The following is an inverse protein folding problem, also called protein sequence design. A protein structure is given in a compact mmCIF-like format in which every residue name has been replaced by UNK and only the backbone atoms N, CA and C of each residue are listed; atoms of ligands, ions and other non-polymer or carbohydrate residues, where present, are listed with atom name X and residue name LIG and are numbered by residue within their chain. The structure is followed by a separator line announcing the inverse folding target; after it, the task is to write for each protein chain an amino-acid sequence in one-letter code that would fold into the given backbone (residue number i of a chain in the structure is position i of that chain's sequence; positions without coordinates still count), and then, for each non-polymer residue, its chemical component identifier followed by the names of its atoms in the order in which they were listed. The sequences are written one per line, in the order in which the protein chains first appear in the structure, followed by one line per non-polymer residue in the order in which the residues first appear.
data_IF_202565941434
#
_entry.id   IF_202565941434
#
_cell.length_a   1.000
_cell.length_b   1.000
_cell.length_c   1.000
_cell.angle_alpha   90.00
_cell.angle_beta   90.00
_cell.angle_gamma   90.00
#
_symmetry.space_group_name_H-M   'P 1'
#
loop_
_entity.id
_entity.type
_entity.pdbx_description
1 polymer ?
#
# COMPACT_ATOMS: atom_id res chain seq x y z
N UNK A 1 6.57 12.63 -48.68
CA UNK A 1 7.20 11.20 -48.68
C UNK A 1 7.58 11.46 -46.65
N UNK A 2 8.73 12.58 -46.57
CA UNK A 2 9.05 12.77 -45.21
C UNK A 2 8.48 13.10 -44.03
N UNK A 3 7.16 14.00 -44.60
CA UNK A 3 6.26 14.30 -43.03
C UNK A 3 5.74 12.56 -42.72
N UNK A 4 5.07 11.74 -43.68
CA UNK A 4 4.68 10.17 -43.28
C UNK A 4 5.60 9.34 -42.47
N UNK A 5 6.81 9.68 -42.96
CA UNK A 5 7.79 8.90 -42.28
C UNK A 5 8.27 9.33 -40.57
N UNK A 6 7.79 10.77 -40.61
CA UNK A 6 7.90 11.61 -38.97
C UNK A 6 7.11 11.11 -38.55
N UNK A 7 5.49 10.65 -39.17
CA UNK A 7 4.51 10.40 -38.05
C UNK A 7 4.69 9.09 -37.44
N UNK A 8 5.28 8.51 -38.66
CA UNK A 8 5.52 6.64 -38.22
C UNK A 8 6.59 6.65 -37.04
N UNK A 9 7.20 7.37 -37.06
CA UNK A 9 8.55 7.33 -36.25
C UNK A 9 8.01 7.85 -35.17
N UNK A 10 7.33 8.75 -35.07
CA UNK A 10 7.18 9.27 -33.88
C UNK A 10 5.64 8.46 -32.99
N UNK A 11 5.00 7.58 -33.50
CA UNK A 11 4.56 6.70 -33.38
C UNK A 11 5.00 5.49 -32.82
N UNK A 12 6.18 4.76 -33.36
CA UNK A 12 6.61 3.98 -33.02
C UNK A 12 7.70 4.23 -31.58
N UNK A 13 8.07 5.26 -31.37
CA UNK A 13 8.70 5.97 -30.24
C UNK A 13 7.24 5.30 -29.40
N UNK A 14 5.88 6.46 -29.42
CA UNK A 14 5.34 6.27 -28.03
C UNK A 14 4.85 4.80 -27.78
N UNK A 15 4.70 3.92 -28.93
CA UNK A 15 4.32 2.39 -28.80
C UNK A 15 5.24 2.05 -27.94
N UNK A 16 6.84 1.92 -28.01
CA UNK A 16 7.82 1.68 -27.41
C UNK A 16 7.68 1.87 -26.14
N UNK A 17 7.34 2.97 -25.71
CA UNK A 17 7.58 4.09 -24.22
C UNK A 17 5.99 2.86 -24.00
N UNK A 18 4.98 3.24 -23.98
CA UNK A 18 3.60 2.00 -23.73
C UNK A 18 3.74 1.29 -23.35
N UNK A 19 4.70 -0.01 -24.42
CA UNK A 19 5.25 -1.13 -24.12
C UNK A 19 5.99 -1.01 -23.18
N UNK A 20 6.70 -0.76 -22.49
CA UNK A 20 8.40 -0.32 -21.79
C UNK A 20 7.25 -0.01 -20.34
N UNK A 21 6.31 0.89 -20.31
CA UNK A 21 5.62 1.59 -19.24
C UNK A 21 4.36 0.20 -18.84
N UNK A 22 3.82 -0.83 -19.80
CA UNK A 22 2.94 -1.86 -19.44
C UNK A 22 3.84 -2.45 -18.69
N UNK A 23 5.00 -3.26 -19.35
CA UNK A 23 6.07 -4.03 -18.87
C UNK A 23 6.57 -3.72 -17.62
N UNK A 24 6.76 -2.33 -17.17
CA UNK A 24 6.99 -2.23 -16.18
C UNK A 24 5.79 -2.23 -14.83
N UNK A 25 4.75 -1.75 -15.24
CA UNK A 25 3.41 -1.94 -14.53
C UNK A 25 3.10 -3.38 -14.19
N UNK A 26 3.42 -4.72 -15.03
CA UNK A 26 3.53 -5.69 -14.82
C UNK A 26 4.14 -6.82 -13.68
N UNK A 27 5.45 -6.05 -14.09
CA UNK A 27 6.81 -6.30 -13.08
C UNK A 27 6.49 -5.91 -11.84
N UNK A 28 5.91 -4.71 -11.49
CA UNK A 28 5.68 -3.88 -10.16
C UNK A 28 4.57 -5.10 -9.65
N UNK A 29 3.21 -5.24 -10.17
CA UNK A 29 2.67 -6.25 -9.65
C UNK A 29 2.48 -7.49 -9.54
N UNK A 30 3.13 -8.34 -10.03
CA UNK A 30 3.90 -9.38 -9.65
C UNK A 30 5.27 -9.53 -8.62
N UNK A 31 6.14 -8.46 -8.64
CA UNK A 31 6.88 -8.39 -7.18
C UNK A 31 6.02 -7.76 -6.16
N UNK A 32 4.76 -7.35 -6.40
CA UNK A 32 3.69 -7.00 -4.94
C UNK A 32 2.81 -8.38 -4.38
N UNK A 33 3.23 -9.50 -5.93
CA UNK A 33 2.11 -10.69 -5.70
C UNK A 33 2.93 -11.37 -4.41
N UNK A 34 4.38 -11.31 -4.97
CA UNK A 34 5.71 -12.21 -3.88
C UNK A 34 5.83 -11.68 -2.83
N UNK A 35 6.03 -10.62 -2.88
CA UNK A 35 6.41 -9.97 -1.46
C UNK A 35 5.31 -10.10 -0.62
N UNK A 36 3.89 -9.66 -0.65
CA UNK A 36 2.78 -9.60 -0.16
C UNK A 36 2.01 -10.72 0.40
N UNK A 37 1.78 -11.70 -0.58
CA UNK A 37 1.03 -12.85 -0.75
C UNK A 37 1.58 -13.78 0.59
N UNK A 38 3.18 -13.85 0.53
CA UNK A 38 3.47 -14.61 1.37
C UNK A 38 3.11 -14.74 2.88
N UNK A 39 3.41 -13.04 3.00
CA UNK A 39 3.19 -12.45 4.73
C UNK A 39 1.97 -12.74 4.99
N UNK A 40 0.80 -12.26 3.92
CA UNK A 40 -0.70 -12.57 3.97
C UNK A 40 -0.88 -13.64 4.05
N UNK A 41 -0.56 -14.08 3.82
CA UNK A 41 -0.38 -16.07 3.88
C UNK A 41 0.04 -16.38 5.66
N UNK A 42 0.64 -16.01 5.84
CA UNK A 42 1.29 -16.39 7.19
C UNK A 42 0.04 -16.49 8.35
N UNK A 43 0.15 -17.73 8.96
CA UNK A 43 -0.83 -18.01 10.38
C UNK A 43 0.09 -17.06 11.56
N UNK A 44 1.26 -16.84 11.66
CA UNK A 44 1.91 -16.22 12.32
C UNK A 44 2.99 -15.32 11.88
N UNK A 45 3.22 -14.18 12.49
CA UNK A 45 4.80 -13.33 12.08
C UNK A 45 5.48 -13.53 13.00
N UNK A 46 7.02 -14.23 13.39
CA UNK A 46 7.88 -14.62 14.41
C UNK A 46 9.24 -13.90 14.20
N UNK A 47 9.43 -12.89 14.84
CA UNK A 47 10.77 -12.76 15.05
C UNK A 47 11.96 -13.03 15.81
N UNK A 48 13.03 -12.97 14.93
CA UNK A 48 13.74 -12.31 13.68
C UNK A 48 13.51 -12.99 12.43
N UNK A 49 12.86 -14.48 12.46
CA UNK A 49 12.68 -15.13 11.13
C UNK A 49 12.09 -15.01 9.77
N UNK A 50 11.03 -14.20 10.11
CA UNK A 50 10.17 -13.53 9.34
C UNK A 50 10.40 -12.04 9.03
N UNK A 51 11.48 -11.48 9.57
CA UNK A 51 11.94 -9.96 9.93
C UNK A 51 12.45 -9.34 8.48
N UNK A 52 13.11 -10.12 7.21
CA UNK A 52 13.16 -9.41 6.14
C UNK A 52 12.06 -9.41 5.24
N UNK A 53 10.96 -10.06 5.16
CA UNK A 53 9.70 -10.87 4.25
C UNK A 53 8.49 -9.36 5.00
N UNK A 54 8.79 -9.25 6.61
CA UNK A 54 8.18 -8.25 7.09
C UNK A 54 8.48 -6.78 6.19
N UNK A 55 9.64 -6.09 6.36
CA UNK A 55 10.63 -5.08 5.84
C UNK A 55 10.50 -4.81 4.45
N UNK A 56 10.36 -6.10 3.49
CA UNK A 56 10.01 -6.13 1.77
C UNK A 56 8.47 -5.73 1.74
N UNK A 57 7.63 -6.53 2.39
CA UNK A 57 5.81 -6.56 1.75
C UNK A 57 5.77 -5.07 2.80
N UNK A 58 5.90 -4.53 4.26
CA UNK A 58 5.72 -2.78 4.04
C UNK A 58 6.26 -1.85 3.12
N UNK A 59 7.40 -2.31 2.56
CA UNK A 59 8.34 -1.62 1.35
C UNK A 59 6.79 -1.25 0.22
N UNK A 60 6.70 -2.53 -0.14
CA UNK A 60 5.92 -2.74 -1.11
C UNK A 60 4.63 -2.10 -1.04
N UNK A 61 3.98 -2.03 0.50
CA UNK A 61 2.70 -1.61 0.47
C UNK A 61 2.79 -0.06 0.72
N UNK A 62 4.02 0.17 1.16
CA UNK A 62 4.14 1.58 1.15
C UNK A 62 4.08 2.40 -0.34
N UNK A 63 4.58 1.80 -1.28
CA UNK A 63 4.74 1.76 -2.82
C UNK A 63 2.98 2.10 -3.46
N UNK A 64 2.66 1.06 -3.39
CA UNK A 64 1.40 0.91 -3.65
C UNK A 64 0.20 2.15 -3.08
N UNK A 65 0.13 2.53 -2.06
CA UNK A 65 -0.76 3.34 -1.53
C UNK A 65 -0.09 4.94 -1.68
N UNK A 66 1.26 4.86 -1.76
CA UNK A 66 1.46 6.27 -2.85
C UNK A 66 1.04 6.26 -4.08
N UNK A 67 1.18 5.40 -4.51
CA UNK A 67 0.51 5.57 -6.14
C UNK A 67 -0.81 5.88 -5.81
N UNK A 68 -1.70 5.20 -5.28
CA UNK A 68 -2.71 5.54 -4.72
C UNK A 68 -3.41 6.81 -4.49
N UNK A 69 -2.65 7.26 -3.23
CA UNK A 69 -3.24 8.68 -3.04
C UNK A 69 -2.62 10.08 -3.62
N UNK A 70 -1.16 9.54 -4.26
CA UNK A 70 -0.17 10.32 -4.76
C UNK A 70 0.26 11.16 -4.16
N UNK A 71 0.71 10.65 -2.82
CA UNK A 71 1.23 11.19 -1.75
C UNK A 71 2.53 10.61 -0.91
N UNK A 72 3.28 10.77 0.04
CA UNK A 72 4.49 9.71 0.47
C UNK A 72 3.72 9.03 1.46
N UNK A 73 4.10 7.93 1.54
CA UNK A 73 3.46 7.17 2.54
C UNK A 73 4.31 6.38 3.59
N UNK A 74 4.21 6.16 4.78
CA UNK A 74 5.12 5.50 5.22
C UNK A 74 4.18 4.86 6.64
N UNK A 75 4.82 3.40 6.89
CA UNK A 75 4.46 2.66 7.84
C UNK A 75 5.12 2.46 8.22
N UNK A 76 4.97 2.73 10.32
CA UNK A 76 5.85 2.69 11.10
C UNK A 76 4.87 1.25 11.55
N UNK A 77 5.66 0.20 11.81
CA UNK A 77 5.48 -1.37 12.26
C UNK A 77 6.44 -1.40 13.42
N UNK A 78 6.00 -1.36 14.81
CA UNK A 78 7.23 -1.47 15.95
C UNK A 78 7.47 -3.03 15.49
N UNK A 79 8.51 -3.73 15.31
CA UNK A 79 9.77 -4.59 15.36
C UNK A 79 10.11 -4.88 16.39
N UNK A 80 9.82 -6.02 17.11
CA UNK A 80 9.90 -6.33 18.71
C UNK A 80 10.79 -7.84 18.53
N UNK A 81 11.87 -7.60 18.76
CA UNK A 81 12.28 -8.91 18.78
C UNK A 81 12.23 -10.10 19.74
N UNK A 82 11.56 -11.30 19.33
CA UNK A 82 11.05 -12.78 20.24
C UNK A 82 9.32 -12.39 20.51
N UNK A 83 8.72 -11.38 19.46
CA UNK A 83 7.27 -11.58 19.91
C UNK A 83 6.85 -12.21 18.44
N UNK A 84 5.66 -13.04 18.86
CA UNK A 84 4.71 -13.74 17.84
C UNK A 84 3.26 -12.45 17.66
N UNK A 85 3.32 -11.84 16.40
CA UNK A 85 2.34 -10.88 15.95
C UNK A 85 1.33 -11.51 15.38
N UNK A 86 -0.06 -11.56 15.72
CA UNK A 86 -1.40 -11.94 14.79
C UNK A 86 -1.31 -11.79 13.45
N UNK A 87 -1.80 -12.55 12.28
CA UNK A 87 -1.74 -12.19 10.95
C UNK A 87 -2.24 -10.85 10.73
N UNK A 88 -3.38 -10.16 11.60
CA UNK A 88 -3.95 -9.50 11.13
C UNK A 88 -3.83 -7.71 11.09
N UNK A 89 -2.21 -7.36 11.11
CA UNK A 89 -2.42 -6.08 11.11
C UNK A 89 -2.12 -5.57 9.87
N UNK A 90 -2.26 -6.24 8.92
CA UNK A 90 -1.82 -5.79 7.08
C UNK A 90 -3.33 -6.17 6.61
N UNK A 91 -4.20 -6.13 7.24
CA UNK A 91 -5.18 -6.81 6.40
C UNK A 91 -5.85 -5.43 6.22
N UNK A 92 -5.75 -4.47 7.27
CA UNK A 92 -6.28 -3.66 6.63
C UNK A 92 -6.17 -2.58 5.77
N UNK A 93 -4.92 -3.08 5.05
CA UNK A 93 -4.27 -2.42 4.50
C UNK A 93 -4.55 -3.27 3.23
N UNK A 94 -5.07 -4.38 2.49
CA UNK A 94 -5.92 -4.82 2.06
C UNK A 94 -7.08 -4.24 1.56
N UNK A 95 -7.71 -4.18 2.32
CA UNK A 95 -8.88 -3.02 2.21
C UNK A 95 -8.89 -1.61 1.00
N UNK A 96 -8.06 -1.15 1.01
CA UNK A 96 -7.83 0.13 0.10
C UNK A 96 -7.92 -0.25 -1.54
N UNK A 97 -7.81 -1.78 -1.74
CA UNK A 97 -7.41 -2.20 -2.98
C UNK A 97 -8.57 -3.26 -3.53
N UNK A 98 -9.60 -3.65 -2.22
CA UNK A 98 -10.96 -4.21 -3.00
C UNK A 98 -11.65 -3.06 -3.40
N UNK A 99 -12.33 -4.01 -4.34
CA UNK A 99 -13.54 -2.90 -5.31
C UNK A 99 -14.74 -3.97 -4.39
N UNK A 100 -15.19 -3.01 -3.46
CA UNK A 100 -16.84 -3.70 -2.74
C UNK A 100 -16.97 -2.93 -1.42
N UNK A 101 -18.28 -3.30 -0.74
CA UNK A 101 -18.78 -2.49 0.17
C UNK A 101 -18.33 -3.55 1.61
N UNK A 102 -17.13 -3.80 1.06
CA UNK A 102 -16.51 -5.15 2.52
C UNK A 102 -15.81 -3.67 3.56
N UNK A 103 -16.01 -2.64 3.36
CA UNK A 103 -15.04 -2.00 3.73
C UNK A 103 -16.31 -1.36 5.02
N UNK A 104 -16.64 -2.15 6.24
CA UNK A 104 -17.56 -1.65 7.45
C UNK A 104 -16.21 -1.09 8.85
N UNK A 105 -15.47 -2.12 8.47
CA UNK A 105 -14.75 -2.20 10.00
C UNK A 105 -13.86 -0.74 9.68
N UNK A 106 -13.48 -0.58 10.90
CA UNK A 106 -13.09 1.18 11.17
C UNK A 106 -12.02 0.91 12.09
N UNK A 107 -10.66 1.06 11.00
CA UNK A 107 -9.47 0.26 12.27
C UNK A 107 -8.32 1.65 11.69
N UNK A 108 -8.92 2.52 11.18
CA UNK A 108 -8.23 3.77 11.00
C UNK A 108 -8.39 5.10 12.12
N UNK A 109 -7.41 5.42 13.01
CA UNK A 109 -7.77 6.66 13.91
C UNK A 109 -7.08 7.46 13.03
N UNK A 110 -7.76 8.98 13.48
CA UNK A 110 -7.24 10.03 13.07
C UNK A 110 -8.34 11.60 13.30
N UNK A 111 -6.97 11.89 14.40
CA UNK A 111 -8.23 12.74 15.00
C UNK A 111 -8.84 12.71 16.00
N UNK A 112 -8.76 11.42 16.95
CA UNK A 112 -9.66 10.67 17.33
C UNK A 112 -10.59 10.82 16.74
N UNK A 113 -10.71 10.43 15.48
CA UNK A 113 -11.86 9.57 14.65
C UNK A 113 -11.86 8.57 14.34
N UNK A 114 -12.58 7.21 14.58
CA UNK A 114 -12.30 6.34 13.53
C UNK A 114 -12.58 6.18 11.96
N UNK A 115 -12.13 5.59 11.04
CA UNK A 115 -12.28 5.48 9.82
C UNK A 115 -12.31 4.27 8.84
N UNK A 116 -13.02 3.82 8.01
CA UNK A 116 -12.98 2.63 7.33
C UNK A 116 -12.38 3.03 6.00
N UNK A 117 -11.56 2.18 5.58
CA UNK A 117 -9.82 2.37 4.38
C UNK A 117 -11.05 2.82 3.53
N UNK A 118 -12.28 2.80 3.13
CA UNK A 118 -12.84 3.32 1.92
C UNK A 118 -13.05 4.84 2.13
N UNK A 119 -13.37 5.37 3.56
CA UNK A 119 -13.83 6.59 3.60
C UNK A 119 -12.41 7.55 4.24
N UNK A 120 -11.24 6.93 4.34
CA UNK A 120 -10.44 7.71 4.65
C UNK A 120 -9.64 8.03 3.03
N UNK A 121 -9.75 6.33 2.31
CA UNK A 121 -9.00 6.99 1.40
C UNK A 121 -9.86 7.98 0.45
N UNK A 122 -11.19 8.18 0.73
CA UNK A 122 -11.83 9.71 -0.14
C UNK A 122 -11.72 10.83 0.67
N UNK A 123 -11.56 10.98 1.90
CA UNK A 123 -10.78 11.79 2.48
C UNK A 123 -9.17 12.03 1.80
N UNK A 124 -8.79 11.75 1.87
CA UNK A 124 -7.41 11.32 1.19
C UNK A 124 -7.35 12.08 -0.30
N UNK A 125 -8.05 11.77 -1.06
CA UNK A 125 -8.16 11.95 -2.25
C UNK A 125 -8.84 13.85 -2.43
N UNK A 126 -9.73 13.93 -1.61
CA UNK A 126 -9.80 15.30 -1.03
C UNK A 126 -9.56 16.29 -0.96
N UNK A 127 -8.35 15.99 -0.04
CA UNK A 127 -7.43 16.27 0.89
C UNK A 127 -5.67 16.74 -0.10
N UNK A 128 -5.85 18.05 -0.48
CA UNK A 128 -4.90 18.38 -1.79
C UNK A 128 -3.93 19.01 -0.82
N UNK A 129 -3.63 19.42 0.69
CA UNK A 129 -2.98 19.90 1.04
C UNK A 129 -1.48 19.19 1.57
N UNK A 130 -2.29 17.44 2.12
CA UNK A 130 -1.40 16.74 2.49
C UNK A 130 -0.02 16.24 1.77
N UNK A 131 0.92 15.92 1.93
CA UNK A 131 1.75 15.79 1.65
C UNK A 131 2.21 14.45 2.11
N UNK A 132 2.44 14.08 3.25
CA UNK A 132 2.29 12.79 3.76
C UNK A 132 1.99 11.87 5.01
N UNK A 133 1.47 10.82 4.80
CA UNK A 133 0.27 10.39 5.48
C UNK A 133 1.41 9.45 6.06
N UNK A 134 1.38 9.00 7.43
CA UNK A 134 2.11 8.41 8.19
C UNK A 134 0.91 7.32 9.06
N UNK A 135 0.92 6.02 8.92
CA UNK A 135 0.65 5.16 9.72
C UNK A 135 1.52 4.31 10.35
N UNK A 136 0.87 4.44 11.86
CA UNK A 136 2.03 3.66 13.10
C UNK A 136 0.88 3.23 13.88
N UNK A 137 1.05 1.47 14.00
CA UNK A 137 0.66 0.55 14.27
C UNK A 137 0.53 0.86 16.44
N UNK A 138 -0.81 0.26 16.26
CA UNK A 138 -1.39 0.80 17.97
C UNK A 138 -2.16 -0.28 18.29
N UNK A 139 -1.30 -1.40 19.39
CA UNK A 139 -1.50 -2.31 19.53
C UNK A 139 -3.10 -2.57 20.75
N UNK A 140 -3.92 -2.59 21.01
CA UNK A 140 -5.06 -2.73 21.53
C UNK A 140 -5.39 -4.03 22.03
N UNK A 141 -5.70 -4.20 23.37
CA UNK A 141 -5.88 -5.17 24.00
C UNK A 141 -7.05 -5.64 23.88
N UNK A 142 -8.06 -5.20 22.87
CA UNK A 142 -9.01 -6.27 22.42
C UNK A 142 -9.02 -7.09 20.66
N UNK A 143 -7.73 -7.54 20.32
CA UNK A 143 -7.50 -8.53 19.56
C UNK A 143 -7.45 -7.53 18.06
N UNK A 144 -8.36 -6.34 18.20
CA UNK A 144 -8.74 -5.28 16.86
C UNK A 144 -7.26 -4.33 16.76
N UNK A 145 -6.91 -4.69 15.29
CA UNK A 145 -5.47 -3.86 15.45
C UNK A 145 -6.55 -2.91 14.78
N UNK A 146 -5.57 -1.23 14.91
CA UNK A 146 -5.68 -0.08 14.87
C UNK A 146 -4.63 0.56 13.94
N UNK A 147 -4.77 1.60 13.34
CA UNK A 147 -3.57 2.37 12.93
C UNK A 147 -4.29 3.63 13.01
N UNK A 148 -3.36 4.55 13.85
CA UNK A 148 -3.14 6.01 14.47
C UNK A 148 -2.42 6.23 12.97
N UNK A 149 -3.27 7.21 12.12
CA UNK A 149 -3.01 7.88 11.38
C UNK A 149 -2.72 9.46 10.98
N UNK A 150 -1.47 10.14 11.00
CA UNK A 150 -0.95 11.40 10.69
C UNK A 150 -0.68 11.66 9.58
N UNK A 151 -0.79 12.85 9.44
CA UNK A 151 -0.94 13.41 8.26
C UNK A 151 -0.19 14.74 8.17
N UNK A 152 0.55 15.18 7.28
CA UNK A 152 1.54 16.53 7.05
C UNK A 152 1.74 17.25 5.77
#
# INVERSE_FOLDING_TARGET
MLANFVFHFVFAIFTIWLGVSWFLAQQRFLALKKSLIPLLCLEKITFPTHRSLVVQSIKALEIELQDTFQKKVCICFPIENAKEYNYNPFKTFALFFTKGNFNQSKNLEHHNQMYAASEFAVKMKEDNKAKKIIFTFKNNSNQTTIWNVEIL
#
